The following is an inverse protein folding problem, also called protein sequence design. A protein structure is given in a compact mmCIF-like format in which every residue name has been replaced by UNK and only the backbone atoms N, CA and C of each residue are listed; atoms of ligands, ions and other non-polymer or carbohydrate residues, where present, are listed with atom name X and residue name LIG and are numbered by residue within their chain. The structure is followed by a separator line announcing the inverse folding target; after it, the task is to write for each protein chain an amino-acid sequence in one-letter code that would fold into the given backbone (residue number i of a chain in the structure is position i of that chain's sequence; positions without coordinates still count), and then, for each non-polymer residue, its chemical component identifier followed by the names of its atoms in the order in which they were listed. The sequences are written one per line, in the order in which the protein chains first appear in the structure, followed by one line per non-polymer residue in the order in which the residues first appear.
data_IF_194711906573
#
_entry.id   IF_194711906573
#
_cell.length_a   1.000
_cell.length_b   1.000
_cell.length_c   1.000
_cell.angle_alpha   90.00
_cell.angle_beta   90.00
_cell.angle_gamma   90.00
#
_symmetry.space_group_name_H-M   'P 1'
#
loop_
_entity.id
_entity.type
_entity.pdbx_description
1 polymer ?
#
# COMPACT_ATOMS: atom_id res chain seq x y z
N UNK A 1 -0.13 -9.68 20.50
CA UNK A 1 -0.15 -8.29 20.31
C UNK A 1 -0.70 -8.78 19.10
N UNK A 2 -1.68 -8.31 17.96
CA UNK A 2 -2.06 -7.82 16.45
C UNK A 2 -0.80 -6.60 16.67
N UNK A 3 -0.07 -6.91 15.75
CA UNK A 3 1.16 -6.09 14.85
C UNK A 3 0.80 -6.11 13.35
N UNK A 4 0.39 -5.53 12.73
CA UNK A 4 -0.14 -5.30 11.03
C UNK A 4 1.30 -5.57 10.36
N UNK A 5 1.67 -6.31 9.36
CA UNK A 5 2.79 -6.71 8.80
C UNK A 5 3.20 -5.99 7.30
N UNK A 6 4.04 -5.12 7.13
CA UNK A 6 3.60 -4.38 6.06
C UNK A 6 4.96 -4.79 4.88
N UNK A 7 5.73 -5.45 4.89
CA UNK A 7 6.68 -5.87 4.20
C UNK A 7 7.19 -7.08 3.53
N UNK A 8 5.49 -7.49 2.90
CA UNK A 8 5.61 -9.23 2.59
C UNK A 8 7.12 -9.44 1.21
N UNK A 9 7.19 -10.44 1.50
CA UNK A 9 7.82 -11.43 0.48
C UNK A 9 7.09 -11.29 -0.87
N UNK A 10 7.11 -11.16 -1.72
CA UNK A 10 6.25 -10.67 -3.12
C UNK A 10 7.08 -11.87 -4.28
N UNK A 11 6.67 -12.96 -4.66
CA UNK A 11 7.45 -13.69 -5.89
C UNK A 11 6.00 -14.21 -7.04
N UNK A 12 6.52 -13.90 -8.26
CA UNK A 12 5.44 -14.32 -9.26
C UNK A 12 5.87 -15.85 -9.13
N UNK A 13 4.33 -16.29 -9.86
CA UNK A 13 4.13 -17.62 -9.59
C UNK A 13 4.97 -18.38 -11.42
N UNK A 14 5.42 -19.14 -11.12
CA UNK A 14 6.36 -19.94 -12.31
C UNK A 14 5.35 -19.68 -13.72
N UNK A 15 4.40 -19.62 -14.14
CA UNK A 15 3.29 -19.27 -15.03
C UNK A 15 3.32 -17.85 -14.94
N UNK A 16 3.67 -17.02 -14.26
CA UNK A 16 3.60 -15.28 -14.29
C UNK A 16 1.94 -14.86 -14.09
N UNK A 17 1.00 -16.14 -13.73
CA UNK A 17 -0.12 -15.65 -13.82
C UNK A 17 -0.86 -14.85 -12.30
N UNK A 18 -0.13 -15.37 -11.60
CA UNK A 18 -0.46 -14.87 -9.88
C UNK A 18 0.75 -14.43 -8.95
N UNK A 19 0.54 -13.09 -8.47
CA UNK A 19 1.58 -13.00 -7.23
C UNK A 19 1.44 -13.93 -5.90
N UNK A 20 2.41 -14.54 -5.39
CA UNK A 20 2.54 -15.23 -4.21
C UNK A 20 2.86 -14.10 -3.29
N UNK A 21 2.21 -13.99 -2.39
CA UNK A 21 2.77 -13.21 -1.00
C UNK A 21 3.39 -13.86 0.77
N UNK A 22 3.96 -13.85 0.62
CA UNK A 22 4.98 -14.09 1.95
C UNK A 22 5.02 -13.60 2.75
N UNK A 23 4.15 -13.68 4.47
CA UNK A 23 4.11 -12.31 5.45
C UNK A 23 5.80 -12.51 6.06
N UNK A 24 6.25 -11.06 6.23
CA UNK A 24 7.60 -10.92 6.78
C UNK A 24 7.90 -12.28 7.88
N UNK A 25 6.93 -12.81 8.19
CA UNK A 25 7.22 -13.76 9.85
C UNK A 25 7.99 -15.20 9.76
N UNK A 26 7.79 -15.37 7.69
CA UNK A 26 7.73 -16.54 7.33
C UNK A 26 6.79 -17.65 7.92
N UNK A 27 6.46 -18.07 8.76
CA UNK A 27 5.17 -18.74 9.25
C UNK A 27 3.71 -18.64 9.13
N UNK A 28 3.56 -17.55 8.40
CA UNK A 28 1.93 -16.58 8.18
C UNK A 28 1.30 -17.66 6.94
N UNK A 29 0.35 -17.55 6.84
CA UNK A 29 -0.51 -17.98 5.44
C UNK A 29 0.38 -17.32 4.38
N UNK A 30 0.15 -17.94 3.28
CA UNK A 30 0.33 -17.28 1.98
C UNK A 30 -0.90 -16.80 1.23
N UNK A 31 -0.34 -15.34 0.88
CA UNK A 31 -1.86 -15.20 -0.41
C UNK A 31 -1.66 -15.33 -1.41
N UNK A 32 -2.61 -16.17 -2.40
CA UNK A 32 -2.60 -15.44 -3.69
C UNK A 32 -3.17 -15.12 -4.60
N UNK A 33 -2.15 -13.81 -5.44
CA UNK A 33 -3.15 -12.93 -5.50
C UNK A 33 -3.16 -12.47 -7.21
N UNK A 34 -4.55 -12.97 -8.10
CA UNK A 34 -4.91 -13.04 -9.14
C UNK A 34 -5.79 -11.99 -9.84
N UNK A 35 -5.79 -11.23 -9.08
CA UNK A 35 -6.79 -9.88 -9.42
C UNK A 35 -6.32 -8.86 -8.53
N UNK A 36 -5.74 -7.90 -9.34
CA UNK A 36 -5.99 -6.56 -8.63
C UNK A 36 -7.00 -5.43 -8.26
N UNK A 37 -7.79 -5.72 -7.24
CA UNK A 37 -9.33 -5.01 -7.29
C UNK A 37 -9.11 -3.57 -6.93
N UNK A 38 -9.67 -2.36 -7.69
CA UNK A 38 -9.75 -0.89 -7.22
C UNK A 38 -11.21 -1.09 -6.29
N UNK A 39 -10.76 -0.61 -5.12
CA UNK A 39 -12.28 -0.47 -4.08
C UNK A 39 -13.07 0.59 -4.72
N UNK A 40 -14.48 0.47 -4.79
CA UNK A 40 -15.63 1.65 -5.17
C UNK A 40 -15.55 2.65 -4.20
N UNK A 41 -14.74 2.31 -2.52
CA UNK A 41 -14.50 3.29 -1.75
C UNK A 41 -12.89 4.53 -2.42
N UNK A 42 -12.60 4.09 -3.13
CA UNK A 42 -11.37 5.14 -3.99
C UNK A 42 -11.99 6.36 -4.36
N UNK A 43 -11.19 7.31 -4.08
CA UNK A 43 -11.31 8.45 -4.90
C UNK A 43 -11.47 8.29 -6.47
N UNK A 44 -11.87 9.28 -7.73
CA UNK A 44 -11.77 9.31 -9.11
C UNK A 44 -11.01 10.13 -8.95
N UNK A 45 -9.76 9.71 -10.11
CA UNK A 45 -8.27 10.73 -10.34
C UNK A 45 -9.03 11.89 -10.53
N UNK A 46 -8.70 13.23 -10.29
CA UNK A 46 -9.25 14.64 -10.82
C UNK A 46 -8.39 15.87 -11.10
N UNK A 47 -6.88 15.12 -11.45
CA UNK A 47 -5.70 15.40 -12.12
C UNK A 47 -4.68 16.02 -11.04
N UNK A 48 -3.29 15.79 -11.77
CA UNK A 48 -2.03 15.80 -10.65
C UNK A 48 -1.59 17.18 -10.20
N UNK A 49 -2.87 18.32 -10.11
CA UNK A 49 -2.55 18.76 -8.94
C UNK A 49 -3.09 18.47 -7.50
N UNK A 50 -3.28 17.27 -7.47
CA UNK A 50 -3.88 17.00 -6.26
C UNK A 50 -3.09 15.79 -5.57
N UNK A 51 -2.99 15.06 -4.23
CA UNK A 51 -1.92 14.49 -3.57
C UNK A 51 -3.34 13.39 -3.64
N UNK A 52 -2.97 11.95 -3.86
CA UNK A 52 -3.38 10.76 -3.34
C UNK A 52 -2.34 9.97 -2.43
N UNK A 53 -2.95 9.30 -2.02
CA UNK A 53 -1.83 8.41 -0.81
C UNK A 53 -3.41 6.63 -1.65
N UNK A 54 -2.35 5.66 -1.60
CA UNK A 54 -3.36 4.33 -1.30
C UNK A 54 -2.27 2.85 -1.06
N UNK A 55 -3.31 2.17 -0.80
CA UNK A 55 -3.13 0.80 -0.29
C UNK A 55 -3.31 0.01 -1.31
N UNK A 56 -2.31 -1.26 -0.89
CA UNK A 56 -2.62 -2.58 -1.19
C UNK A 56 -2.84 -3.73 -0.08
N UNK A 57 -3.78 -4.32 -0.08
CA UNK A 57 -4.13 -5.58 1.18
C UNK A 57 -4.00 -6.74 0.38
N UNK A 58 -3.34 -7.90 0.95
CA UNK A 58 -3.29 -9.36 0.31
C UNK A 58 -3.72 -10.15 1.54
N UNK A 59 -4.12 -10.27 2.64
CA UNK A 59 -4.53 -10.38 3.87
C UNK A 59 -5.28 -9.93 4.74
N UNK A 60 -6.04 -10.11 5.97
CA UNK A 60 -6.04 -9.70 7.24
C UNK A 60 -6.67 -10.90 8.19
N UNK A 61 -5.59 -10.94 8.86
CA UNK A 61 -5.98 -11.81 10.36
C UNK A 61 -5.40 -13.31 9.70
N UNK A 62 -4.49 -13.60 8.70
CA UNK A 62 -4.46 -14.96 7.64
C UNK A 62 -5.51 -15.23 6.63
N UNK A 63 -6.40 -14.44 6.82
CA UNK A 63 -7.38 -14.97 5.07
C UNK A 63 -7.58 -14.00 3.72
N UNK A 64 -7.49 -14.60 2.93
CA UNK A 64 -7.34 -14.17 1.74
C UNK A 64 -8.49 -13.36 0.71
N UNK A 65 -9.75 -14.15 1.82
CA UNK A 65 -11.09 -13.49 1.30
C UNK A 65 -11.82 -13.00 2.71
N UNK A 66 -12.32 -12.20 2.95
CA UNK A 66 -12.94 -11.49 4.48
C UNK A 66 -13.36 -10.70 4.33
N UNK A 67 -14.27 -10.41 5.17
CA UNK A 67 -14.94 -8.94 5.66
C UNK A 67 -14.70 -7.90 6.86
N UNK A 68 -14.86 -6.86 6.34
CA UNK A 68 -14.13 -5.79 7.36
C UNK A 68 -15.33 -5.07 8.41
N UNK A 69 -14.87 -4.66 9.00
CA UNK A 69 -16.16 -4.45 10.63
C UNK A 69 -17.07 -3.24 10.13
N UNK A 70 -17.09 -2.40 8.73
CA UNK A 70 -17.96 -1.72 7.79
C UNK A 70 -18.66 -2.62 6.85
N UNK A 71 -18.29 -4.00 7.30
CA UNK A 71 -18.67 -5.05 6.08
C UNK A 71 -18.32 -5.22 4.45
N UNK A 72 -17.41 -4.27 4.50
CA UNK A 72 -16.70 -4.33 3.41
C UNK A 72 -15.85 -5.63 2.63
N UNK A 73 -16.37 -6.10 1.88
CA UNK A 73 -15.75 -8.17 0.89
C UNK A 73 -14.47 -7.47 0.77
N UNK A 74 -13.71 -8.12 0.94
CA UNK A 74 -11.93 -7.55 0.39
C UNK A 74 -11.57 -9.26 0.09
N UNK A 75 -10.64 -8.79 -0.86
CA UNK A 75 -10.16 -10.64 -1.21
C UNK A 75 -8.37 -9.71 -1.74
N UNK A 76 -7.46 -10.88 -1.40
CA UNK A 76 -5.93 -11.06 -1.55
C UNK A 76 -5.87 -10.00 -3.25
N UNK A 77 -5.18 -8.42 -3.39
CA UNK A 77 -5.21 -7.86 -4.32
C UNK A 77 -5.77 -6.61 -3.90
N UNK A 78 -6.63 -6.29 -2.80
CA UNK A 78 -7.35 -5.16 -2.72
C UNK A 78 -6.64 -3.72 -2.73
N UNK A 79 -7.04 -3.35 -3.48
CA UNK A 79 -6.69 -1.11 -3.73
C UNK A 79 -7.28 -0.41 -3.30
N UNK A 80 -6.87 0.98 -2.65
CA UNK A 80 -7.57 1.51 -2.17
C UNK A 80 -7.08 2.96 -2.59
N UNK A 81 -7.40 3.92 -3.02
CA UNK A 81 -6.74 5.00 -3.27
C UNK A 81 -7.69 5.86 -3.10
N UNK A 82 -7.27 7.36 -2.12
CA UNK A 82 -7.96 7.87 -1.69
C UNK A 82 -7.15 9.44 -1.70
N UNK A 83 -7.67 10.45 -1.88
CA UNK A 83 -7.42 11.71 -2.20
C UNK A 83 -6.40 12.51 -1.06
N UNK A 84 -5.37 13.00 -0.28
CA UNK A 84 -5.10 12.99 0.67
C UNK A 84 -4.74 14.58 1.36
N UNK A 85 -4.97 15.71 0.24
CA UNK A 85 -4.67 16.86 0.42
C UNK A 85 -6.49 17.62 0.63
N UNK A 86 -7.34 17.19 0.89
CA UNK A 86 -8.38 17.97 1.61
C UNK A 86 -8.37 17.82 3.24
N UNK A 87 -8.78 19.02 3.38
CA UNK A 87 -9.48 19.30 4.46
C UNK A 87 -10.24 18.26 5.62
N UNK A 88 -10.87 17.10 4.56
CA UNK A 88 -11.86 15.86 5.82
C UNK A 88 -10.39 15.44 6.01
N UNK A 89 -9.40 14.93 4.93
CA UNK A 89 -8.81 14.14 5.39
C UNK A 89 -7.38 14.99 6.22
N UNK A 90 -7.03 15.59 6.58
CA UNK A 90 -6.12 16.58 7.88
C UNK A 90 -6.98 16.12 8.91
N UNK A 91 -8.28 16.34 8.83
CA UNK A 91 -8.98 16.70 10.20
C UNK A 91 -9.10 15.08 10.75
N UNK A 92 -9.06 13.84 9.99
CA UNK A 92 -8.69 12.46 10.31
C UNK A 92 -7.70 12.01 10.28
N UNK A 93 -6.42 12.71 10.12
CA UNK A 93 -5.44 12.56 10.15
C UNK A 93 -4.81 13.03 11.70
N UNK A 94 -5.65 14.40 12.60
CA UNK A 94 -5.48 14.88 13.64
C UNK A 94 -6.45 14.06 14.39
N UNK A 95 -7.61 13.12 14.13
CA UNK A 95 -8.38 12.52 14.82
C UNK A 95 -7.70 11.29 15.30
N UNK A 96 -7.25 10.39 14.11
CA UNK A 96 -6.76 9.52 14.08
C UNK A 96 -5.23 9.44 14.13
N UNK A 97 -4.67 9.85 15.13
CA UNK A 97 -2.97 10.45 15.14
C UNK A 97 -2.48 9.20 15.89
N UNK A 98 -2.90 8.16 16.49
CA UNK A 98 -2.44 6.43 16.82
C UNK A 98 -2.35 5.58 15.75
N UNK A 99 -3.12 6.06 14.53
CA UNK A 99 -2.85 5.23 13.58
C UNK A 99 -1.63 5.37 12.59
N UNK A 100 -1.14 3.54 12.47
CA UNK A 100 0.02 3.16 11.75
C UNK A 100 0.78 4.15 10.27
N UNK A 101 1.31 4.45 10.16
CA UNK A 101 1.76 5.17 8.73
C UNK A 101 1.15 6.29 8.52
N UNK A 102 0.70 6.72 9.19
CA UNK A 102 0.23 8.68 9.13
C UNK A 102 -1.36 9.01 7.85
N UNK A 103 -0.71 8.21 7.00
CA UNK A 103 -1.39 8.35 5.68
C UNK A 103 -2.16 6.70 5.57
N UNK A 104 -1.33 5.88 5.43
CA UNK A 104 -2.30 4.71 4.95
C UNK A 104 -2.94 3.81 6.23
N UNK A 105 -2.74 4.27 7.40
CA UNK A 105 -3.32 3.75 8.33
C UNK A 105 -4.57 4.70 8.13
N UNK A 106 -4.78 6.03 8.06
CA UNK A 106 -5.59 6.73 8.08
C UNK A 106 -6.62 6.21 6.70
N UNK A 107 -6.12 6.02 5.93
CA UNK A 107 -7.06 5.54 4.16
C UNK A 107 -7.41 4.11 5.04
N UNK A 108 -6.84 3.00 5.81
CA UNK A 108 -7.03 2.00 5.70
C UNK A 108 -8.51 1.97 6.82
N UNK A 109 -8.44 2.58 8.08
CA UNK A 109 -9.58 3.16 8.91
C UNK A 109 -10.69 3.82 8.41
N UNK A 110 -10.67 4.89 7.24
CA UNK A 110 -11.52 5.24 6.54
C UNK A 110 -12.04 4.32 5.63
N UNK A 111 -11.59 3.65 4.56
CA UNK A 111 -12.01 2.75 4.08
C UNK A 111 -12.59 1.55 4.57
N UNK A 112 -12.23 1.12 6.00
CA UNK A 112 -12.68 -0.24 6.35
C UNK A 112 -13.98 -0.38 7.96
N UNK A 113 -13.63 0.61 8.48
CA UNK A 113 -14.40 0.77 9.91
C UNK A 113 -13.43 0.47 11.14
N UNK A 114 -12.04 -0.01 10.75
CA UNK A 114 -11.16 -0.37 11.68
C UNK A 114 -9.96 -0.42 11.93
N UNK A 115 -9.40 -0.12 12.76
CA UNK A 115 -7.73 0.31 13.22
C UNK A 115 -7.22 -1.10 12.79
N UNK A 116 -5.68 -0.82 11.69
CA UNK A 116 -4.80 -1.61 12.11
C UNK A 116 -4.11 -1.82 12.79
N UNK A 117 -4.40 -1.39 14.29
CA UNK A 117 -3.91 -1.61 15.68
C UNK A 117 -4.56 -2.90 16.06
N UNK A 118 -6.05 -3.31 15.86
CA UNK A 118 -6.89 -4.10 16.07
C UNK A 118 -6.48 -5.78 15.49
N UNK A 119 -6.32 -5.48 14.41
CA UNK A 119 -6.25 -6.63 13.17
C UNK A 119 -4.83 -7.01 12.61
N UNK A 120 -4.34 -8.13 12.08
CA UNK A 120 -3.19 -8.80 11.63
C UNK A 120 -3.40 -8.10 9.57
N UNK A 121 -2.93 -6.69 9.18
CA UNK A 121 -3.12 -6.67 8.12
C UNK A 121 -1.50 -6.96 7.45
N UNK A 122 -1.91 -7.81 6.08
CA UNK A 122 -0.61 -7.47 4.97
C UNK A 122 -0.91 -6.74 3.92
N UNK A 123 0.24 -5.77 3.67
CA UNK A 123 -0.08 -4.80 2.72
C UNK A 123 0.79 -4.39 2.67
N UNK A 124 0.50 -3.42 1.14
CA UNK A 124 1.85 -2.03 1.08
C UNK A 124 1.37 -1.16 0.45
N UNK A 125 1.88 0.41 0.70
CA UNK A 125 1.25 1.66 0.54
C UNK A 125 2.40 2.27 -0.69
N UNK A 126 1.41 3.07 -1.27
CA UNK A 126 1.92 3.81 -2.28
C UNK A 126 1.13 5.24 -2.12
N UNK A 127 1.89 6.28 -2.64
CA UNK A 127 1.45 8.01 -2.80
C UNK A 127 1.24 8.11 -4.27
N UNK A 128 0.63 9.19 -4.63
CA UNK A 128 0.56 9.88 -6.22
C UNK A 128 0.56 11.59 -5.89
N UNK A 129 1.94 12.04 -6.15
CA UNK A 129 2.19 13.44 -5.78
C UNK A 129 2.72 13.96 -6.95
N UNK A 130 1.99 14.95 -7.27
CA UNK A 130 2.30 15.74 -8.93
C UNK A 130 2.10 14.87 -9.98
N UNK A 131 0.87 13.83 -9.70
CA UNK A 131 0.68 12.93 -10.68
C UNK A 131 1.64 11.73 -11.12
N UNK A 132 3.03 11.96 -10.24
CA UNK A 132 3.48 10.83 -10.27
C UNK A 132 3.21 9.35 -8.65
N UNK A 133 3.74 8.34 -9.64
CA UNK A 133 3.64 6.99 -8.43
C UNK A 133 4.67 7.08 -7.86
N UNK A 134 4.87 7.15 -6.72
CA UNK A 134 5.57 7.09 -5.18
C UNK A 134 5.27 5.70 -4.55
N UNK A 135 6.83 4.94 -4.51
CA UNK A 135 6.74 3.66 -3.45
C UNK A 135 7.13 3.92 -2.17
N UNK A 136 8.35 4.73 -2.01
CA UNK A 136 8.90 5.67 -0.88
C UNK A 136 8.15 6.13 -0.40
N UNK A 137 7.46 5.27 0.71
CA UNK A 137 6.72 5.59 2.22
C UNK A 137 6.72 5.19 3.55
N UNK A 138 6.65 5.92 4.40
CA UNK A 138 6.81 5.20 5.38
C UNK A 138 5.34 4.34 5.99
N UNK A 139 5.45 3.51 5.19
CA UNK A 139 4.40 2.62 5.59
C UNK A 139 3.95 2.08 6.46
N UNK A 140 3.48 2.42 7.32
CA UNK A 140 2.42 1.49 8.56
C UNK A 140 3.55 1.38 9.92
N UNK A 141 4.92 2.46 9.37
CA UNK A 141 6.04 1.97 11.16
C UNK A 141 5.20 2.43 12.46
N UNK A 142 5.29 1.80 13.60
CA UNK A 142 5.22 3.25 14.56
C UNK A 142 6.03 4.01 14.86
N UNK A 143 5.74 5.32 15.77
CA UNK A 143 6.14 6.21 16.02
C UNK A 143 8.02 5.68 15.97
N UNK A 144 9.10 5.87 15.57
CA UNK A 144 10.17 6.27 15.58
C UNK A 144 9.52 7.88 16.55
N UNK A 145 9.47 8.49 17.64
CA UNK A 145 9.59 9.62 18.09
C UNK A 145 10.01 10.78 17.72
N UNK A 146 9.50 11.93 16.71
CA UNK A 146 9.53 12.94 16.25
C UNK A 146 10.76 13.80 17.61
N UNK A 147 10.98 13.24 18.57
CA UNK A 147 11.99 13.82 19.30
C UNK A 147 13.05 13.27 19.11
N UNK A 148 13.72 12.41 18.68
CA UNK A 148 15.19 12.32 17.90
C UNK A 148 15.19 13.52 17.11
N UNK A 149 15.49 14.75 17.38
CA UNK A 149 15.96 15.93 16.58
C UNK A 149 17.30 15.34 16.33
N UNK A 150 17.52 14.71 15.40
CA UNK A 150 18.94 14.38 15.23
C UNK A 150 19.86 15.85 14.76
N UNK A 151 21.22 15.60 15.19
CA UNK A 151 21.53 16.83 15.20
C UNK A 151 22.28 17.43 13.53
N UNK A 152 21.77 18.28 13.35
CA UNK A 152 21.77 19.04 12.37
C UNK A 152 23.17 18.66 10.96
N UNK A 153 23.71 18.25 11.81
CA UNK A 153 25.01 17.95 11.28
C UNK A 153 25.35 16.50 10.63
N UNK A 154 24.19 15.64 11.43
CA UNK A 154 24.28 14.01 10.55
C UNK A 154 24.01 14.34 9.60
N UNK A 155 23.72 15.23 8.69
CA UNK A 155 22.88 15.23 7.57
C UNK A 155 24.30 14.95 5.71
N UNK A 156 25.44 15.23 6.26
CA UNK A 156 26.69 14.99 5.39
C UNK A 156 27.09 13.76 5.35
N UNK A 157 26.56 13.21 5.78
CA UNK A 157 27.43 11.60 5.81
C UNK A 157 26.73 10.32 4.95
N UNK A 158 25.61 10.43 3.85
CA UNK A 158 24.90 9.39 3.30
C UNK A 158 25.30 9.13 2.25
N UNK A 159 26.42 9.60 1.51
CA UNK A 159 26.67 9.46 0.33
C UNK A 159 28.78 8.92 0.18
N UNK A 160 28.63 7.38 0.89
CA UNK A 160 30.08 6.84 0.94
C UNK A 160 29.79 5.30 1.74
N UNK A 161 30.14 4.59 1.40
CA UNK A 161 30.33 3.03 2.04
C UNK A 161 30.92 2.99 2.66
N UNK A 162 30.74 1.63 3.55
CA UNK A 162 31.04 0.36 3.83
C UNK A 162 30.36 -0.67 4.40
N UNK A 163 30.87 -1.99 4.37
CA UNK A 163 29.85 -2.92 4.80
C UNK A 163 29.81 -2.77 6.20
N UNK A 164 28.34 -3.88 6.37
CA UNK A 164 28.11 -5.12 7.37
C UNK A 164 27.36 -5.10 7.69
N UNK A 165 26.13 -5.84 7.01
CA UNK A 165 25.14 -6.67 8.28
C UNK A 165 24.15 -6.27 8.95
N UNK A 166 23.59 -4.93 8.47
CA UNK A 166 22.34 -4.55 9.17
C UNK A 166 21.23 -4.30 7.95
N UNK A 167 20.92 -5.26 7.04
CA UNK A 167 20.42 -4.78 5.47
C UNK A 167 18.86 -3.93 6.16
N UNK A 168 19.02 -2.63 5.74
CA UNK A 168 18.72 -1.69 5.55
C UNK A 168 17.55 -2.15 4.40
N UNK A 169 16.11 -2.60 5.54
CA UNK A 169 15.09 -3.50 5.38
C UNK A 169 14.51 -2.13 3.94
N UNK A 170 14.53 -1.97 2.85
CA UNK A 170 14.02 -1.47 1.78
C UNK A 170 12.40 -0.77 2.00
N UNK A 171 12.01 0.64 2.60
CA UNK A 171 10.83 0.79 2.88
C UNK A 171 10.08 0.85 1.18
N UNK A 172 10.03 0.30 0.54
CA UNK A 172 9.53 0.35 -0.70
C UNK A 172 9.18 -0.63 -1.20
N UNK A 173 7.78 -0.28 -1.50
CA UNK A 173 7.16 -1.48 -2.44
C UNK A 173 8.00 -2.41 -3.09
N UNK A 174 7.76 -3.80 -3.18
CA UNK A 174 8.24 -4.48 -3.87
C UNK A 174 7.86 -5.07 -4.87
N UNK A 175 9.23 -5.09 -6.14
CA UNK A 175 9.52 -4.74 -7.23
C UNK A 175 8.65 -5.20 -7.66
N UNK A 176 7.87 -6.30 -7.86
CA UNK A 176 6.54 -7.45 -9.05
C UNK A 176 5.33 -6.59 -8.19
N UNK A 177 5.39 -5.83 -6.74
CA UNK A 177 3.93 -5.14 -6.73
C UNK A 177 3.67 -3.82 -6.99
N UNK A 178 5.06 -3.27 -7.25
CA UNK A 178 5.22 -2.25 -7.67
C UNK A 178 4.53 -2.21 -9.25
N UNK A 179 5.13 -2.98 -10.30
CA UNK A 179 4.61 -3.32 -11.61
C UNK A 179 3.36 -3.45 -11.46
N UNK A 180 2.86 -3.62 -10.84
CA UNK A 180 0.89 -4.19 -11.35
C UNK A 180 0.56 -3.23 -10.52
N UNK A 181 0.53 -2.67 -9.61
CA UNK A 181 0.18 -1.42 -9.20
C UNK A 181 0.05 -0.31 -9.39
N UNK A 182 1.46 -0.12 -10.37
CA UNK A 182 1.59 0.89 -10.84
C UNK A 182 0.93 1.45 -12.52
N UNK A 183 0.52 -0.19 -13.38
CA UNK A 183 -0.24 -0.07 -14.35
C UNK A 183 -1.67 -0.13 -13.90
N UNK A 184 -2.03 -0.21 -12.53
CA UNK A 184 -3.58 -0.49 -12.10
C UNK A 184 -3.79 1.04 -12.07
N UNK A 185 -2.97 2.49 -11.25
CA UNK A 185 -2.98 3.47 -10.84
C UNK A 185 -3.03 4.22 -12.50
N UNK A 186 -2.15 3.86 -13.46
CA UNK A 186 -1.95 4.54 -14.84
C UNK A 186 -3.50 4.39 -15.47
N UNK A 187 -3.86 2.90 -15.19
CA UNK A 187 -5.50 2.68 -15.84
C UNK A 187 -6.68 3.53 -14.55
N UNK A 188 -6.08 3.91 -13.87
CA UNK A 188 -7.11 4.27 -12.85
C UNK A 188 -6.97 5.91 -13.16
N UNK A 189 -5.89 6.31 -13.06
CA UNK A 189 -5.51 7.81 -14.02
C UNK A 189 -6.51 8.41 -15.19
N UNK A 190 -6.32 7.49 -15.94
CA UNK A 190 -7.13 7.43 -17.88
C UNK A 190 -8.43 7.68 -17.13
N UNK A 191 -8.90 6.54 -16.45
CA UNK A 191 -10.10 6.57 -16.25
C UNK A 191 -11.01 7.35 -15.40
N UNK A 192 -10.50 8.02 -14.35
CA UNK A 192 -11.20 9.18 -14.35
C UNK A 192 -12.52 8.73 -13.10
N UNK A 193 -13.49 9.57 -13.31
CA UNK A 193 -14.34 9.14 -12.54
C UNK A 193 -14.70 7.69 -13.25
N UNK A 194 -14.83 7.11 -14.55
CA UNK A 194 -15.17 6.06 -15.16
C UNK A 194 -14.31 4.69 -14.53
N UNK A 195 -13.57 4.88 -13.38
CA UNK A 195 -12.98 3.75 -13.00
C UNK A 195 -13.35 2.81 -12.42
N UNK A 196 -15.20 2.93 -11.81
CA UNK A 196 -15.80 1.97 -11.45
C UNK A 196 -16.25 1.26 -12.49
N UNK A 197 -16.53 1.47 -13.83
CA UNK A 197 -16.24 0.93 -15.31
C UNK A 197 -15.65 -0.72 -15.10
N UNK A 198 -14.70 -0.72 -14.30
CA UNK A 198 -13.66 -1.56 -14.44
C UNK A 198 -12.64 -1.79 -13.48
N UNK A 199 -13.20 -2.66 -12.02
CA UNK A 199 -12.47 -2.92 -11.25
C UNK A 199 -11.47 -3.73 -10.45
N UNK A 200 -11.75 -4.58 -11.99
CA UNK A 200 -10.86 -6.04 -11.12
C UNK A 200 -9.84 -6.22 -12.80
N UNK A 201 -8.24 -6.13 -12.22
CA UNK A 201 -7.25 -6.23 -13.26
C UNK A 201 -6.82 -7.65 -13.44
N UNK A 202 -7.05 -8.47 -13.70
CA UNK A 202 -6.09 -10.08 -14.08
C UNK A 202 -4.61 -9.69 -13.79
N UNK A 203 -4.06 -10.09 -12.66
CA UNK A 203 -2.63 -10.10 -12.76
C UNK A 203 -1.37 -10.69 -14.00
N UNK A 204 -2.07 -11.53 -14.89
CA UNK A 204 -1.40 -11.76 -16.10
C UNK A 204 -1.57 -10.65 -16.90
N UNK A 205 -2.68 -10.34 -16.90
CA UNK A 205 -2.77 -8.84 -18.32
C UNK A 205 -1.80 -7.98 -17.90
N UNK A 206 -1.43 -7.51 -16.89
CA UNK A 206 -1.01 -6.44 -15.95
C UNK A 206 1.14 -6.85 -15.84
N UNK A 207 1.10 -8.25 -15.93
CA UNK A 207 2.40 -8.94 -16.54
C UNK A 207 3.21 -9.12 -18.34
N UNK A 208 1.77 -9.15 -18.38
CA UNK A 208 2.12 -9.67 -20.30
C UNK A 208 2.49 -7.95 -21.19
N UNK A 209 2.37 -7.19 -20.50
CA UNK A 209 2.24 -5.89 -21.11
C UNK A 209 3.87 -5.59 -21.25
N UNK A 210 4.55 -6.42 -22.06
CA UNK A 210 6.13 -5.39 -21.93
C UNK A 210 6.40 -5.55 -23.93
N UNK A 211 5.13 -6.11 -24.68
CA UNK A 211 5.79 -6.05 -25.84
C UNK A 211 4.65 -5.19 -26.56
N UNK A 212 4.88 -3.77 -26.48
CA UNK A 212 4.17 -2.82 -28.33
C UNK A 212 5.59 -2.19 -28.68
#
# INVERSE_FOLDING_TARGET
MAGSKFMPNVVLDSEREHLKVFPPSGNGRRFDVRTIHISCKSNPYSGSQHKYGGIIIYGRDGFDDWYTANGTHCKSGYVVIMQTDTQEFQELQKKWQNEPGKVHGIIYKKAFGESCNQVDVVGEGFGIIDGEFKTISNTFHPFLNDDDKGNPDDKKHRFAGKDDSKHGHSLEMHPVSKKCVEKVVEWWKRAGSNFLERQNHAVKSLLSSDEE
#
